data_IF_102727094299
#
_entry.id   IF_102727094299
#
_cell.length_a   1.000
_cell.length_b   1.000
_cell.length_c   1.000
_cell.angle_alpha   90.00
_cell.angle_beta   90.00
_cell.angle_gamma   90.00
#
_symmetry.space_group_name_H-M   'P 1'
#
loop_
_entity.id
_entity.type
_entity.pdbx_description
1 polymer ?
#
# COMPACT_ATOMS: atom_id res chain seq x y z
N UNK A 1 37.14 -35.74 -7.10
CA UNK A 1 38.44 -34.89 -7.35
C UNK A 1 38.54 -34.56 -5.82
N UNK A 2 38.86 -34.65 -4.82
CA UNK A 2 39.27 -34.12 -3.44
C UNK A 2 39.40 -32.49 -3.29
N UNK A 3 38.27 -32.29 -2.69
CA UNK A 3 38.97 -30.93 -1.51
C UNK A 3 40.52 -31.06 -1.06
N UNK A 4 40.40 -29.09 -0.67
CA UNK A 4 40.97 -29.53 1.04
C UNK A 4 40.59 -28.61 1.78
N UNK A 5 40.93 -28.87 3.16
CA UNK A 5 40.67 -27.93 3.93
C UNK A 5 41.86 -27.11 4.53
N UNK A 6 41.35 -26.36 5.42
CA UNK A 6 42.15 -26.10 6.97
C UNK A 6 42.56 -24.56 6.43
N UNK A 7 42.70 -23.29 7.46
CA UNK A 7 42.75 -23.32 9.21
C UNK A 7 42.61 -21.72 9.38
N UNK A 8 42.39 -22.11 10.60
CA UNK A 8 42.05 -21.09 11.78
C UNK A 8 43.59 -21.26 12.23
N UNK A 9 43.90 -19.97 13.28
CA UNK A 9 43.85 -20.22 14.52
C UNK A 9 43.55 -18.32 15.50
N UNK A 10 43.06 -18.12 16.08
CA UNK A 10 42.88 -18.07 17.74
C UNK A 10 44.23 -16.95 17.88
N UNK A 11 43.29 -16.39 18.90
CA UNK A 11 43.38 -15.62 20.11
C UNK A 11 44.51 -14.39 20.42
N UNK A 12 44.33 -13.39 21.08
CA UNK A 12 44.92 -12.72 22.57
C UNK A 12 44.53 -11.91 23.39
N UNK A 13 44.11 -11.79 24.30
CA UNK A 13 43.83 -10.84 25.37
C UNK A 13 45.12 -10.41 25.83
N UNK A 14 44.72 -9.38 26.41
CA UNK A 14 44.72 -9.41 27.87
C UNK A 14 44.40 -7.72 28.62
N UNK A 15 43.83 -8.03 29.69
CA UNK A 15 43.67 -7.72 30.99
C UNK A 15 44.63 -7.45 31.57
N UNK A 16 45.03 -6.71 33.08
CA UNK A 16 44.28 -6.10 33.55
C UNK A 16 45.24 -4.82 34.15
N UNK A 17 45.01 -3.55 35.22
CA UNK A 17 45.74 -3.43 36.55
C UNK A 17 45.11 -1.71 36.68
N UNK A 18 44.40 -1.39 37.45
CA UNK A 18 44.35 -1.26 39.01
C UNK A 18 45.23 0.28 39.25
N UNK A 19 44.45 1.04 40.25
CA UNK A 19 45.22 1.29 41.44
C UNK A 19 44.25 3.08 41.71
N UNK A 20 43.40 3.08 42.45
CA UNK A 20 43.71 3.59 43.91
C UNK A 20 43.70 5.14 44.60
N UNK A 21 42.72 5.50 44.77
CA UNK A 21 42.30 5.89 46.40
C UNK A 21 43.35 7.74 46.45
N UNK A 22 42.88 8.68 46.72
CA UNK A 22 42.37 9.27 48.60
C UNK A 22 41.57 10.49 48.47
N UNK A 23 40.36 10.09 49.53
CA UNK A 23 40.48 11.20 50.53
C UNK A 23 40.67 12.32 50.59
N UNK A 24 40.41 13.55 51.22
CA UNK A 24 40.34 14.33 52.43
C UNK A 24 39.21 15.11 52.77
N UNK A 25 38.10 14.81 53.38
CA UNK A 25 37.68 16.00 54.65
C UNK A 25 37.03 17.31 54.67
N UNK A 26 35.48 16.95 54.74
CA UNK A 26 35.14 18.52 55.77
C UNK A 26 35.30 19.95 55.70
N UNK A 27 34.02 20.34 54.98
CA UNK A 27 33.82 21.43 56.59
C UNK A 27 32.20 21.92 56.07
N UNK A 28 31.39 21.58 56.86
CA UNK A 28 30.08 22.03 57.76
C UNK A 28 29.81 23.23 57.56
N UNK A 29 28.63 23.66 56.62
CA UNK A 29 27.91 24.93 57.64
C UNK A 29 26.24 24.92 56.48
N UNK A 30 25.06 24.60 57.10
CA UNK A 30 24.22 25.06 57.48
C UNK A 30 24.15 25.95 57.75
N UNK A 31 22.62 27.24 57.30
CA UNK A 31 21.24 26.78 57.11
C UNK A 31 20.84 27.67 56.07
N UNK A 32 19.74 27.87 55.25
CA UNK A 32 18.45 28.56 55.13
C UNK A 32 17.77 27.69 53.86
N UNK A 33 16.53 27.51 54.62
CA UNK A 33 15.40 27.32 53.37
C UNK A 33 14.85 28.52 52.97
N UNK A 34 14.76 28.48 51.49
CA UNK A 34 13.62 29.52 50.91
C UNK A 34 13.18 28.77 50.08
N UNK A 35 11.57 28.17 50.02
CA UNK A 35 10.55 28.29 48.64
C UNK A 35 10.78 27.33 47.48
N UNK A 36 9.55 26.27 48.06
CA UNK A 36 9.40 25.48 46.81
C UNK A 36 8.99 26.27 45.71
N UNK A 37 10.19 25.83 44.69
CA UNK A 37 9.18 26.27 43.12
C UNK A 37 8.51 25.53 42.57
N UNK A 38 7.64 24.76 42.73
CA UNK A 38 6.49 24.02 42.01
C UNK A 38 6.95 23.91 40.32
N UNK A 39 8.08 23.25 40.08
CA UNK A 39 8.23 23.07 38.87
C UNK A 39 7.07 22.53 37.89
N UNK A 40 6.93 23.67 36.97
CA UNK A 40 5.63 23.20 36.30
C UNK A 40 5.51 21.48 35.42
N UNK A 41 4.89 20.79 35.67
CA UNK A 41 4.53 19.39 35.42
C UNK A 41 4.59 19.97 33.27
N UNK A 42 5.77 19.17 33.31
CA UNK A 42 5.81 19.12 31.66
C UNK A 42 4.29 18.06 31.36
N UNK A 43 3.55 18.63 30.24
CA UNK A 43 2.29 17.88 29.73
C UNK A 43 3.54 16.91 29.27
N UNK A 44 3.00 15.61 29.44
CA UNK A 44 3.72 14.62 28.55
C UNK A 44 2.29 15.25 27.02
N UNK A 45 3.09 15.39 26.20
CA UNK A 45 2.90 15.51 24.75
C UNK A 45 2.59 14.11 24.56
N UNK A 46 1.06 13.91 24.18
CA UNK A 46 1.01 12.41 23.90
C UNK A 46 1.75 12.04 22.56
N UNK A 47 2.13 11.14 21.99
CA UNK A 47 2.36 11.06 20.33
C UNK A 47 1.09 11.91 20.37
N UNK A 48 1.75 12.17 18.20
CA UNK A 48 0.39 12.66 17.85
C UNK A 48 -0.16 11.19 17.45
N UNK A 49 -1.62 11.51 17.80
CA UNK A 49 -2.63 10.53 17.57
C UNK A 49 -2.29 10.32 16.24
N UNK A 50 -2.29 8.80 15.74
CA UNK A 50 -2.84 8.84 14.03
C UNK A 50 -3.88 9.49 13.50
N UNK A 51 -3.80 9.91 12.76
CA UNK A 51 -5.11 10.50 12.11
C UNK A 51 -6.07 9.30 11.10
N UNK A 52 -6.97 9.37 11.10
CA UNK A 52 -8.07 8.36 10.26
C UNK A 52 -7.60 7.52 8.70
N UNK A 53 -6.48 8.99 8.23
CA UNK A 53 -5.94 8.08 6.70
C UNK A 53 -4.48 7.59 6.95
N UNK A 54 -3.78 8.25 8.13
CA UNK A 54 -2.67 7.52 7.81
C UNK A 54 -2.94 6.14 8.75
N UNK A 55 -4.03 5.88 9.60
CA UNK A 55 -4.38 4.37 10.28
C UNK A 55 -4.82 3.44 8.99
N UNK A 56 -5.49 4.17 8.23
CA UNK A 56 -6.37 3.15 7.27
C UNK A 56 -5.03 2.85 6.12
N UNK A 57 -4.23 3.75 6.17
CA UNK A 57 -3.12 3.38 4.96
C UNK A 57 -2.36 2.31 5.68
N UNK A 58 -2.16 2.43 7.15
CA UNK A 58 -0.89 1.46 7.61
C UNK A 58 -1.64 0.33 8.04
N UNK A 59 -2.88 -0.04 8.08
CA UNK A 59 -3.83 -1.30 8.55
C UNK A 59 -3.42 -2.00 6.76
N UNK A 60 -4.10 -1.06 6.20
CA UNK A 60 -3.94 -1.41 4.41
C UNK A 60 -2.29 -2.03 3.94
N UNK A 61 -1.38 -1.91 4.43
CA UNK A 61 -0.10 -2.79 4.37
C UNK A 61 0.40 -3.86 5.05
N UNK A 62 -0.41 -3.47 6.37
CA UNK A 62 -0.61 -4.76 7.49
C UNK A 62 -1.25 -5.73 6.86
N UNK A 63 -2.58 -5.76 5.62
CA UNK A 63 -3.62 -6.96 5.67
C UNK A 63 -2.76 -7.50 4.28
N UNK A 64 -1.91 -6.46 3.21
CA UNK A 64 -1.47 -6.82 2.18
C UNK A 64 -0.78 -7.91 2.61
N UNK A 65 0.35 -7.31 3.89
CA UNK A 65 1.65 -8.46 4.13
C UNK A 65 1.44 -9.52 4.74
N UNK A 66 0.29 -9.96 5.75
CA UNK A 66 0.46 -10.90 6.51
C UNK A 66 -0.97 -11.73 6.38
N UNK A 67 -1.96 -11.09 5.36
CA UNK A 67 -3.16 -11.34 4.64
C UNK A 67 -4.42 -10.64 5.62
N UNK A 68 -5.34 -10.66 5.01
CA UNK A 68 -6.71 -10.25 6.05
C UNK A 68 -7.13 -11.33 6.84
N UNK A 69 -7.61 -12.52 6.54
CA UNK A 69 -8.18 -13.70 7.50
C UNK A 69 -7.58 -13.76 8.45
N UNK A 70 -6.26 -13.83 8.43
CA UNK A 70 -4.80 -14.03 9.63
C UNK A 70 -4.58 -12.65 10.10
N UNK A 71 -4.69 -12.10 10.13
CA UNK A 71 -5.08 -10.30 10.89
C UNK A 71 -6.05 -10.67 12.21
N UNK A 72 -5.76 -10.06 13.09
CA UNK A 72 -6.25 -9.78 14.23
C UNK A 72 -6.36 -7.56 14.46
N UNK A 73 -7.53 -7.26 14.76
CA UNK A 73 -7.54 -6.08 15.56
C UNK A 73 -6.02 -5.48 16.34
N UNK A 74 -5.85 -6.46 17.69
CA UNK A 74 -4.54 -6.93 18.05
C UNK A 74 -3.21 -6.68 17.50
N UNK A 75 -3.53 -7.50 16.32
CA UNK A 75 -1.93 -7.50 15.38
C UNK A 75 -1.99 -6.28 15.11
N UNK A 76 -3.13 -5.61 14.16
CA UNK A 76 -2.87 -4.10 13.57
C UNK A 76 -2.55 -3.44 14.44
N UNK A 77 -2.89 -3.27 15.82
CA UNK A 77 -2.87 -2.09 16.97
C UNK A 77 -1.40 -2.43 16.96
N UNK A 78 -0.63 -3.40 17.15
CA UNK A 78 0.70 -3.71 17.92
C UNK A 78 2.06 -3.28 16.48
N UNK A 79 1.10 -3.73 15.50
CA UNK A 79 2.03 -3.41 14.59
C UNK A 79 2.02 -1.69 14.41
N UNK A 80 1.08 -1.16 14.05
CA UNK A 80 0.51 0.41 14.38
C UNK A 80 1.64 1.12 15.61
N UNK A 81 1.72 0.46 16.53
CA UNK A 81 2.20 0.69 17.90
C UNK A 81 1.27 1.44 18.83
N UNK A 82 0.01 1.40 18.47
CA UNK A 82 -0.88 2.16 19.20
C UNK A 82 -2.03 1.23 19.96
N UNK A 83 -2.82 1.52 20.62
CA UNK A 83 -3.54 0.85 20.93
C UNK A 83 -4.64 -0.16 20.06
N UNK A 84 -5.29 -0.81 20.69
CA UNK A 84 -6.87 -1.35 20.16
C UNK A 84 -7.82 -0.77 20.37
N UNK A 85 -8.36 0.13 21.26
CA UNK A 85 -8.92 1.38 21.55
C UNK A 85 -8.89 2.70 20.69
N UNK A 86 -7.63 2.76 20.20
CA UNK A 86 -7.16 4.20 19.40
C UNK A 86 -7.76 3.36 18.12
N UNK A 87 -7.62 2.65 17.85
CA UNK A 87 -8.33 1.83 16.57
C UNK A 87 -9.85 2.01 16.13
N UNK A 88 -10.19 1.31 17.31
CA UNK A 88 -11.98 1.50 17.43
C UNK A 88 -12.31 3.01 17.38
N UNK A 89 -11.71 4.24 17.65
CA UNK A 89 -11.91 5.38 17.93
C UNK A 89 -12.37 5.67 16.41
N UNK A 90 -11.67 5.06 15.67
CA UNK A 90 -11.84 5.65 14.18
C UNK A 90 -12.48 4.61 12.87
N UNK A 91 -13.01 3.38 13.34
CA UNK A 91 -13.53 2.68 12.56
C UNK A 91 -14.24 1.29 13.58
N UNK A 92 -15.55 0.45 13.22
CA UNK A 92 -16.00 -0.21 14.48
C UNK A 92 -15.68 -1.25 13.84
N UNK A 93 -14.90 -1.62 13.04
CA UNK A 93 -14.71 -3.44 13.07
C UNK A 93 -13.68 -3.68 12.07
N UNK A 94 -13.21 -4.68 12.05
CA UNK A 94 -11.53 -5.33 11.13
C UNK A 94 -12.52 -5.04 9.69
N UNK A 95 -13.65 -5.28 9.61
CA UNK A 95 -14.60 -5.28 8.25
C UNK A 95 -14.94 -3.99 7.29
N UNK A 96 -14.92 -2.88 8.62
CA UNK A 96 -14.81 -1.58 7.67
C UNK A 96 -13.64 -1.24 7.61
N UNK A 97 -12.64 -1.53 8.49
CA UNK A 97 -11.29 -0.95 8.16
C UNK A 97 -11.02 -1.46 6.34
N UNK A 98 -10.91 -3.22 6.53
CA UNK A 98 -11.12 -3.22 5.06
C UNK A 98 -11.81 -2.84 4.30
N UNK A 99 -12.86 -1.97 4.41
CA UNK A 99 -13.80 -1.88 3.60
C UNK A 99 -13.41 -0.35 2.84
N UNK A 100 -12.89 0.63 4.14
CA UNK A 100 -11.95 1.66 4.03
C UNK A 100 -10.39 1.72 3.25
N UNK A 101 -10.03 0.81 3.64
CA UNK A 101 -8.88 0.19 3.12
C UNK A 101 -8.88 -0.27 1.20
N UNK A 102 -9.98 -0.83 1.32
CA UNK A 102 -10.07 -1.17 -0.24
C UNK A 102 -10.68 0.12 -0.92
N UNK A 103 -11.62 0.68 -0.40
CA UNK A 103 -12.76 1.69 -1.07
C UNK A 103 -11.97 2.96 -1.92
N UNK A 104 -10.71 3.39 -1.09
CA UNK A 104 -10.14 4.22 -1.72
C UNK A 104 -9.48 3.96 -3.72
N UNK A 105 -9.05 2.94 -3.17
CA UNK A 105 -8.18 2.35 -4.97
C UNK A 105 -9.44 2.30 -5.57
N UNK A 106 -10.90 1.40 -5.37
CA UNK A 106 -11.78 1.83 -6.28
C UNK A 106 -12.30 2.92 -6.51
N UNK A 107 -12.69 3.67 -5.85
CA UNK A 107 -12.92 4.86 -6.58
C UNK A 107 -12.09 5.14 -7.45
N UNK A 108 -10.84 5.62 -7.16
CA UNK A 108 -10.20 6.55 -7.38
C UNK A 108 -9.95 5.24 -9.13
N UNK A 109 -10.20 4.22 -9.05
CA UNK A 109 -9.92 3.35 -10.40
C UNK A 109 -11.21 3.25 -11.30
N UNK A 110 -12.51 3.84 -10.31
CA UNK A 110 -13.71 3.82 -11.27
C UNK A 110 -13.74 5.24 -11.45
N UNK A 111 -13.09 6.37 -11.11
CA UNK A 111 -13.31 7.99 -11.52
C UNK A 111 -12.40 7.88 -12.69
N UNK A 112 -10.94 7.23 -13.21
CA UNK A 112 -10.53 7.48 -13.69
C UNK A 112 -10.90 6.81 -14.97
N UNK A 113 -11.39 5.55 -15.02
CA UNK A 113 -11.82 4.67 -15.83
C UNK A 113 -13.31 5.89 -16.89
N UNK A 114 -13.88 6.40 -15.96
CA UNK A 114 -15.49 6.78 -16.31
C UNK A 114 -14.77 8.22 -16.76
N UNK A 115 -13.78 8.76 -16.26
CA UNK A 115 -13.34 10.47 -16.80
C UNK A 115 -12.69 10.16 -18.25
N UNK A 116 -11.91 8.94 -18.85
CA UNK A 116 -11.60 8.85 -19.80
C UNK A 116 -12.48 8.42 -20.98
N UNK A 117 -13.79 7.39 -20.28
CA UNK A 117 -14.83 6.60 -21.32
C UNK A 117 -15.50 7.92 -21.70
N UNK A 118 -15.66 9.14 -21.07
CA UNK A 118 -16.51 9.85 -21.40
C UNK A 118 -15.55 11.57 -22.42
N UNK A 119 -14.37 10.96 -22.41
CA UNK A 119 -13.78 11.98 -23.24
C UNK A 119 -14.18 12.62 -24.61
N UNK A 120 -14.49 13.86 -24.60
CA UNK A 120 -14.62 14.24 -26.06
C UNK A 120 -13.45 14.37 -27.24
N UNK A 121 -13.70 14.27 -28.44
CA UNK A 121 -13.15 14.65 -29.55
C UNK A 121 -12.11 13.41 -29.43
N UNK A 122 -12.62 12.43 -29.05
CA UNK A 122 -11.43 11.20 -29.26
C UNK A 122 -12.19 10.13 -29.57
N UNK A 123 -11.36 9.14 -30.54
CA UNK A 123 -12.19 7.50 -30.91
C UNK A 123 -12.40 7.04 -29.98
N UNK A 124 -13.18 5.60 -29.71
CA UNK A 124 -13.44 4.96 -28.70
C UNK A 124 -11.97 3.94 -28.66
N UNK A 125 -10.80 4.02 -29.10
CA UNK A 125 -9.61 3.52 -29.21
C UNK A 125 -8.68 4.43 -28.50
N UNK A 126 -8.75 5.32 -28.39
CA UNK A 126 -7.91 6.06 -27.84
C UNK A 126 -8.43 6.01 -26.21
N UNK A 127 -10.15 6.46 -26.31
CA UNK A 127 -10.31 6.18 -24.99
C UNK A 127 -9.87 5.37 -24.53
N UNK A 128 -9.69 4.01 -24.79
CA UNK A 128 -9.66 2.72 -24.15
C UNK A 128 -7.99 3.03 -23.67
N UNK A 129 -7.28 3.54 -24.34
CA UNK A 129 -5.30 3.38 -24.40
C UNK A 129 -5.42 4.27 -22.95
N UNK A 130 -6.20 5.64 -23.04
CA UNK A 130 -6.18 6.28 -21.96
C UNK A 130 -6.84 5.51 -20.61
N UNK A 131 -7.89 4.78 -20.97
CA UNK A 131 -8.28 4.20 -19.82
C UNK A 131 -7.40 3.14 -19.20
N UNK A 132 -6.82 2.97 -19.88
CA UNK A 132 -5.70 1.55 -19.43
C UNK A 132 -4.30 2.36 -18.75
N UNK A 133 -3.72 3.11 -19.73
CA UNK A 133 -2.81 4.15 -18.89
C UNK A 133 -3.21 4.66 -17.36
N UNK A 134 -4.29 5.43 -17.13
CA UNK A 134 -4.97 5.82 -16.29
C UNK A 134 -4.99 4.37 -14.56
N UNK A 135 -5.65 3.63 -15.19
CA UNK A 135 -5.75 2.14 -14.43
C UNK A 135 -4.06 2.18 -13.96
N UNK A 136 -3.12 1.85 -14.88
CA UNK A 136 -1.70 1.57 -14.15
C UNK A 136 -1.50 2.07 -13.25
N UNK A 137 -1.55 3.71 -13.38
CA UNK A 137 -1.10 5.05 -12.68
C UNK A 137 -1.74 4.93 -11.11
N UNK A 138 -3.27 4.64 -11.36
CA UNK A 138 -4.15 4.66 -9.95
C UNK A 138 -3.93 3.31 -9.30
N UNK A 139 -3.58 2.00 -9.97
CA UNK A 139 -2.73 0.92 -9.53
C UNK A 139 -1.06 1.13 -9.13
N UNK A 140 -0.76 1.91 -9.85
CA UNK A 140 0.62 2.07 -8.22
C UNK A 140 0.58 3.15 -7.28
N UNK A 141 -0.08 4.13 -7.22
CA UNK A 141 -0.37 5.08 -6.28
C UNK A 141 -1.43 4.25 -5.56
N UNK A 142 -2.40 3.75 -5.28
CA UNK A 142 -3.22 2.99 -4.64
C UNK A 142 -3.25 1.53 -4.72
N UNK A 143 -1.45 1.35 -4.97
CA UNK A 143 -1.14 -0.35 -5.21
C UNK A 143 -1.27 -1.19 -3.91
N UNK A 144 -1.48 -0.98 -2.48
CA UNK A 144 -1.82 -2.01 -1.12
C UNK A 144 -3.61 -1.26 -1.01
N UNK A 145 -4.23 -0.97 -1.72
CA UNK A 145 -5.62 -1.06 -1.77
C UNK A 145 -6.42 -1.91 -2.90
N UNK A 146 -5.28 -1.51 -4.35
CA UNK A 146 -6.19 -2.18 -5.56
C UNK A 146 -5.36 -4.03 -5.10
N UNK A 147 -4.02 -4.41 -4.87
CA UNK A 147 -3.49 -5.56 -4.62
C UNK A 147 -4.74 -6.29 -3.03
N UNK A 148 -5.15 -5.83 -2.10
CA UNK A 148 -6.06 -6.18 -1.09
C UNK A 148 -7.47 -6.64 -1.78
N UNK A 149 -7.99 -5.51 -3.06
CA UNK A 149 -9.04 -5.91 -3.76
C UNK A 149 -9.09 -7.24 -4.73
N UNK A 150 -8.54 -7.37 -5.04
CA UNK A 150 -7.70 -8.78 -6.04
C UNK A 150 -7.60 -9.71 -5.22
N UNK A 151 -7.57 -9.66 -3.76
CA UNK A 151 -7.75 -10.79 -3.05
C UNK A 151 -8.68 -11.27 -2.15
N UNK A 152 -9.47 -10.35 -2.04
CA UNK A 152 -10.79 -10.56 -1.39
C UNK A 152 -11.55 -11.71 -2.13
N UNK A 153 -12.26 -12.06 -1.54
CA UNK A 153 -13.32 -13.47 -1.90
C UNK A 153 -14.78 -13.59 -2.19
N UNK A 154 -14.85 -12.48 -1.37
CA UNK A 154 -16.62 -12.21 -1.18
C UNK A 154 -17.42 -13.05 0.05
N UNK A 155 -16.28 -12.85 1.07
CA UNK A 155 -16.43 -13.75 2.25
C UNK A 155 -17.87 -12.82 3.20
N UNK A 156 -17.74 -11.29 3.32
CA UNK A 156 -18.86 -10.65 3.64
C UNK A 156 -19.13 -9.83 2.87
N UNK A 157 -19.81 -9.19 3.51
CA UNK A 157 -21.44 -8.44 2.52
C UNK A 157 -20.49 -6.83 2.34
N UNK A 158 -19.22 -6.36 2.44
CA UNK A 158 -18.34 -5.05 2.17
C UNK A 158 -17.47 -6.13 0.96
N UNK A 159 -16.98 -7.30 1.20
CA UNK A 159 -16.21 -7.99 0.16
C UNK A 159 -17.27 -8.07 -0.80
N UNK A 160 -18.22 -8.57 -0.86
CA UNK A 160 -19.41 -8.69 -2.14
C UNK A 160 -19.44 -6.94 -3.02
N UNK A 161 -19.61 -6.07 -2.18
CA UNK A 161 -19.73 -4.96 -2.68
C UNK A 161 -18.44 -4.13 -3.43
N UNK A 162 -17.19 -4.73 -2.63
CA UNK A 162 -16.16 -4.38 -3.22
C UNK A 162 -16.10 -5.03 -4.72
N UNK A 163 -16.13 -6.35 -4.75
CA UNK A 163 -16.53 -7.20 -6.05
C UNK A 163 -17.17 -6.77 -6.85
N UNK A 164 -18.46 -6.02 -6.60
CA UNK A 164 -19.33 -5.58 -7.54
C UNK A 164 -19.01 -4.60 -8.24
N UNK A 165 -18.39 -3.40 -7.19
CA UNK A 165 -17.45 -2.34 -7.83
C UNK A 165 -16.64 -2.79 -8.99
N UNK A 166 -15.54 -3.37 -8.71
CA UNK A 166 -14.97 -3.74 -9.43
C UNK A 166 -15.59 -4.94 -10.37
N UNK A 167 -16.89 -5.68 -10.52
CA UNK A 167 -17.30 -5.66 -11.85
C UNK A 167 -17.97 -4.45 -12.70
N UNK A 168 -18.15 -3.55 -12.26
CA UNK A 168 -18.56 -2.68 -12.82
C UNK A 168 -18.12 -1.63 -13.27
N UNK A 169 -16.44 -1.53 -13.04
CA UNK A 169 -15.17 -0.96 -13.75
C UNK A 169 -15.20 -2.11 -14.85
N UNK A 170 -14.94 -3.16 -14.76
CA UNK A 170 -14.62 -4.29 -15.58
C UNK A 170 -15.60 -4.31 -17.10
N UNK A 171 -17.14 -3.58 -16.72
CA UNK A 171 -18.01 -3.45 -17.68
C UNK A 171 -17.74 -1.84 -18.76
N UNK A 172 -17.15 -1.21 -17.82
CA UNK A 172 -17.01 0.19 -18.45
C UNK A 172 -15.89 0.04 -19.49
N UNK A 173 -14.83 -0.71 -19.06
CA UNK A 173 -13.99 -0.77 -20.01
C UNK A 173 -14.46 -1.97 -20.97
N UNK A 174 -15.00 -2.80 -20.88
CA UNK A 174 -15.74 -3.74 -22.07
C UNK A 174 -16.50 -3.10 -22.71
N UNK A 175 -16.79 -2.01 -22.44
CA UNK A 175 -18.35 -0.80 -23.02
C UNK A 175 -17.17 -0.15 -24.10
N UNK A 176 -16.05 0.49 -24.10
CA UNK A 176 -15.00 0.70 -24.45
C UNK A 176 -14.34 -0.08 -25.59
N UNK A 177 -13.89 -1.20 -25.01
CA UNK A 177 -13.83 -2.44 -25.70
C UNK A 177 -14.70 -2.65 -27.47
N UNK A 178 -15.47 -2.85 -27.05
CA UNK A 178 -16.58 -3.06 -28.31
C UNK A 178 -17.07 -1.23 -29.04
N UNK A 179 -17.36 -0.63 -28.35
CA UNK A 179 -17.30 0.94 -29.09
C UNK A 179 -15.78 0.87 -29.90
N UNK A 180 -14.70 0.29 -29.45
CA UNK A 180 -13.15 0.43 -30.33
C UNK A 180 -13.32 -0.64 -31.37
N UNK A 181 -13.89 -1.78 -31.02
CA UNK A 181 -14.40 -2.65 -32.52
C UNK A 181 -15.14 -2.21 -33.30
N UNK A 182 -16.29 -1.32 -32.71
CA UNK A 182 -17.64 -1.32 -33.94
C UNK A 182 -17.08 0.18 -34.83
N UNK A 183 -15.91 0.98 -34.03
CA UNK A 183 -15.00 2.00 -34.79
C UNK A 183 -14.11 1.17 -35.90
N UNK A 184 -13.91 -0.03 -35.96
CA UNK A 184 -12.89 -0.83 -36.31
C UNK A 184 -11.22 -0.49 -36.09
N UNK A 185 -11.09 0.56 -34.54
CA UNK A 185 -9.96 0.41 -34.10
C UNK A 185 -9.35 -0.66 -33.34
N UNK A 186 -10.44 -1.70 -33.63
CA UNK A 186 -9.68 -2.80 -32.49
C UNK A 186 -10.17 -4.11 -33.31
N UNK A 187 -9.10 -5.17 -33.41
CA UNK A 187 -9.68 -6.24 -34.21
C UNK A 187 -10.71 -6.88 -33.40
N UNK A 188 -11.70 -7.67 -33.88
CA UNK A 188 -12.82 -7.94 -34.03
C UNK A 188 -12.85 -9.61 -33.79
N UNK A 189 -11.41 -10.39 -34.24
CA UNK A 189 -11.61 -11.90 -33.99
C UNK A 189 -11.55 -12.03 -32.94
N UNK A 190 -11.50 -11.63 -31.61
CA UNK A 190 -11.71 -12.10 -30.04
C UNK A 190 -12.64 -11.21 -29.93
N UNK A 191 -13.04 -12.10 -28.55
CA UNK A 191 -14.39 -11.55 -27.85
C UNK A 191 -14.09 -10.37 -27.23
N UNK A 192 -14.64 -8.74 -26.92
CA UNK A 192 -14.43 -7.55 -26.11
C UNK A 192 -14.17 -8.44 -24.61
N UNK A 193 -14.82 -9.10 -24.12
CA UNK A 193 -14.85 -10.23 -22.88
C UNK A 193 -13.41 -10.75 -22.63
N UNK A 194 -12.94 -11.01 -23.65
CA UNK A 194 -11.51 -11.71 -24.06
C UNK A 194 -10.34 -10.66 -23.69
N UNK A 195 -10.98 -9.75 -24.52
CA UNK A 195 -9.89 -8.40 -24.55
C UNK A 195 -9.82 -7.62 -23.20
N UNK A 196 -10.68 -7.47 -22.77
CA UNK A 196 -10.71 -6.89 -21.76
C UNK A 196 -10.16 -7.55 -20.56
N UNK A 197 -10.40 -9.08 -20.17
CA UNK A 197 -9.79 -9.82 -19.25
C UNK A 197 -8.14 -9.94 -19.82
N UNK A 198 -7.46 -10.13 -20.83
CA UNK A 198 -6.09 -9.38 -20.93
C UNK A 198 -5.66 -8.80 -20.97
N UNK A 199 -6.46 -7.45 -21.25
CA UNK A 199 -5.82 -5.95 -20.45
C UNK A 199 -5.96 -5.74 -19.22
N UNK A 200 -6.87 -6.13 -18.14
CA UNK A 200 -6.63 -6.12 -16.93
C UNK A 200 -5.90 -7.04 -16.49
N UNK A 201 -5.52 -8.36 -16.87
CA UNK A 201 -4.65 -8.89 -16.38
C UNK A 201 -2.99 -8.50 -16.55
N UNK A 202 -2.97 -7.61 -17.45
CA UNK A 202 -1.74 -7.18 -17.95
C UNK A 202 -1.44 -6.09 -16.60
N UNK A 203 -2.49 -5.06 -16.43
CA UNK A 203 -2.75 -4.64 -15.51
C UNK A 203 -2.20 -4.81 -14.27
N UNK A 204 -3.15 -5.60 -13.69
CA UNK A 204 -3.25 -6.26 -12.57
C UNK A 204 -1.28 -7.02 -12.39
N UNK A 205 -1.04 -7.62 -13.12
CA UNK A 205 0.27 -8.07 -12.90
C UNK A 205 0.97 -7.34 -11.79
N UNK A 206 0.90 -5.92 -12.03
CA UNK A 206 1.52 -4.83 -11.12
C UNK A 206 1.64 -5.16 -10.04
N UNK A 207 0.44 -5.80 -9.69
CA UNK A 207 0.63 -5.75 -8.21
C UNK A 207 1.75 -7.01 -7.43
N UNK A 208 2.06 -7.82 -8.44
CA UNK A 208 3.33 -9.16 -8.07
C UNK A 208 3.94 -8.87 -7.52
N UNK A 209 4.86 -7.83 -8.70
CA UNK A 209 5.83 -7.27 -9.02
C UNK A 209 6.82 -5.78 -8.23
N UNK A 210 5.80 -4.81 -8.59
CA UNK A 210 6.08 -3.42 -8.59
C UNK A 210 6.09 -3.16 -7.09
N UNK A 211 7.54 -2.51 -6.21
CA UNK A 211 7.47 -2.02 -5.50
C UNK A 211 7.65 -0.53 -5.30
N UNK A 212 7.47 0.06 -4.16
CA UNK A 212 7.70 1.56 -3.87
C UNK A 212 8.97 1.84 -4.38
N UNK A 213 10.31 1.29 -4.23
CA UNK A 213 11.65 1.05 -4.20
C UNK A 213 12.42 0.97 -5.90
N UNK A 214 10.57 0.79 -6.76
CA UNK A 214 11.25 0.15 -8.20
C UNK A 214 11.70 1.36 -8.95
N UNK A 215 13.09 1.29 -10.03
CA UNK A 215 13.63 2.71 -9.86
C UNK A 215 12.88 3.39 -11.26
N UNK A 216 11.96 2.56 -11.97
CA UNK A 216 10.86 3.37 -13.16
C UNK A 216 9.64 3.84 -12.27
N UNK A 217 9.75 5.22 -12.83
CA UNK A 217 8.67 6.00 -12.39
C UNK A 217 7.19 5.33 -12.97
N UNK A 218 6.12 5.24 -12.33
CA UNK A 218 4.87 5.37 -13.23
C UNK A 218 4.49 5.33 -14.19
N UNK A 219 4.45 6.69 -14.76
CA UNK A 219 4.26 6.94 -16.08
C UNK A 219 4.95 6.12 -17.28
N UNK A 220 6.30 6.35 -16.94
CA UNK A 220 7.01 4.88 -17.92
C UNK A 220 5.99 3.17 -17.87
N UNK A 221 5.74 3.09 -16.91
CA UNK A 221 5.59 1.85 -16.65
C UNK A 221 3.77 1.83 -17.35
N UNK A 222 2.76 2.76 -17.13
CA UNK A 222 2.06 2.86 -18.34
C UNK A 222 2.05 3.11 -19.34
N UNK A 223 2.77 3.63 -19.79
CA UNK A 223 3.43 4.04 -21.50
C UNK A 223 3.76 2.54 -21.65
N UNK A 224 4.71 1.63 -21.11
CA UNK A 224 5.12 0.41 -21.59
C UNK A 224 3.81 -0.36 -21.71
N UNK A 225 3.14 -0.24 -20.41
CA UNK A 225 1.62 -1.23 -20.87
C UNK A 225 1.26 -0.97 -21.65
N UNK A 226 0.78 0.19 -22.32
CA UNK A 226 -0.09 0.38 -22.94
C UNK A 226 0.48 0.38 -24.17
N UNK A 227 1.58 0.03 -24.91
CA UNK A 227 2.49 0.57 -25.62
C UNK A 227 1.85 -1.46 -26.19
N UNK A 228 2.95 -1.65 -25.15
CA UNK A 228 2.58 -3.48 -25.38
C UNK A 228 1.34 -4.29 -25.76
N UNK A 229 0.11 -3.67 -25.49
CA UNK A 229 -0.97 -3.95 -25.03
C UNK A 229 -1.79 -3.55 -26.65
N UNK A 230 -1.48 -2.55 -26.99
CA UNK A 230 -2.17 -2.03 -28.17
C UNK A 230 -1.47 -2.41 -29.52
N UNK A 231 -0.31 -2.43 -29.63
CA UNK A 231 0.44 -2.96 -30.96
C UNK A 231 -0.18 -4.13 -31.14
N UNK A 232 -0.31 -4.69 -30.37
CA UNK A 232 -0.78 -6.24 -31.31
C UNK A 232 -2.41 -6.31 -30.83
N UNK A 233 -2.90 -4.96 -30.08
CA UNK A 233 -4.68 -5.15 -30.68
C UNK A 233 -5.18 -4.06 -31.31
N UNK A 234 -4.42 -3.82 -32.52
CA UNK A 234 -4.66 -2.72 -33.60
C UNK A 234 -5.19 -3.42 -34.35
N UNK A 235 -6.08 -3.13 -35.51
CA UNK A 235 -6.67 -3.51 -36.80
C UNK A 235 -5.53 -3.49 -37.53
#
# INVERSE_FOLDING_TARGET
MRMPESSSPASTTPDPTTSSAESTTAASTSPTTPAEATAPKRSRRGRPGYDRETLINKATEVFVSRGYDGTSMDTVARELGITKSAIYHHVASKEELLHLAISRGVRALDSAVETESLRENVNALERLRLAVRASVVILIEYHHSVTLLLRVRGNSPLEREALEARRNIDAKVRALVESAIAEGGLRSDFTPGLITRLLFGMVNSITEWYRPSYPVDPDTIAEAVTTMAFQGLEA
#
